data_IF_515039476770
#
_entry.id   IF_515039476770
#
_cell.length_a   1.000
_cell.length_b   1.000
_cell.length_c   1.000
_cell.angle_alpha   90.00
_cell.angle_beta   90.00
_cell.angle_gamma   90.00
#
_symmetry.space_group_name_H-M   'P 1'
#
loop_
_entity.id
_entity.type
_entity.pdbx_description
1 polymer ?
#
# COMPACT_ATOMS: atom_id res chain seq x y z
N UNK A 1 18.36 18.61 2.82
CA UNK A 1 17.06 17.61 2.55
C UNK A 1 16.36 18.02 3.39
N UNK A 2 16.00 18.40 4.72
CA UNK A 2 14.61 18.64 5.61
C UNK A 2 13.99 19.96 4.37
N UNK A 3 14.27 20.54 3.59
CA UNK A 3 13.84 21.63 3.03
C UNK A 3 12.81 21.06 1.65
N UNK A 4 13.51 19.65 1.22
CA UNK A 4 12.58 19.26 0.17
C UNK A 4 11.73 18.41 0.31
N UNK A 5 11.44 18.17 1.07
CA UNK A 5 10.62 17.07 2.19
C UNK A 5 9.37 18.03 2.75
N UNK A 6 9.58 19.27 2.93
CA UNK A 6 8.71 20.02 3.92
C UNK A 6 7.84 21.06 2.27
N UNK A 7 8.61 21.45 1.23
CA UNK A 7 8.54 21.86 -0.02
C UNK A 7 7.43 20.68 -0.97
N UNK A 8 7.85 19.51 -0.91
CA UNK A 8 7.16 18.60 -1.69
C UNK A 8 6.33 18.31 -0.73
N UNK A 9 6.09 18.26 0.45
CA UNK A 9 4.77 17.95 0.94
C UNK A 9 3.30 18.79 0.60
N UNK A 10 3.82 20.28 0.76
CA UNK A 10 3.33 21.41 0.26
C UNK A 10 2.52 21.62 -0.82
N UNK A 11 3.87 21.05 -1.87
CA UNK A 11 3.09 21.81 -3.66
C UNK A 11 2.89 20.00 -4.03
N UNK A 12 2.39 19.27 -3.59
CA UNK A 12 2.22 17.40 -4.49
C UNK A 12 0.68 17.40 -3.32
N UNK A 13 0.50 17.48 -2.12
CA UNK A 13 -0.94 17.35 -1.78
C UNK A 13 -1.80 17.68 -2.26
N UNK A 14 -1.64 19.21 -2.69
CA UNK A 14 -2.94 19.82 -3.83
C UNK A 14 -3.10 19.14 -4.95
N UNK A 15 -2.15 18.34 -5.49
CA UNK A 15 -2.14 17.18 -6.91
C UNK A 15 -3.03 16.17 -6.84
N UNK A 16 -3.13 15.55 -5.24
CA UNK A 16 -3.52 14.32 -5.08
C UNK A 16 -5.25 13.70 -5.12
N UNK A 17 -6.28 14.86 -5.65
CA UNK A 17 -7.70 14.90 -5.67
C UNK A 17 -7.99 15.33 -7.07
N UNK A 18 -6.99 15.87 -7.59
CA UNK A 18 -7.51 17.10 -9.02
C UNK A 18 -7.28 16.22 -9.99
N UNK A 19 -8.61 15.34 -10.65
CA UNK A 19 -8.89 14.58 -12.03
C UNK A 19 -9.21 15.77 -12.77
N UNK A 20 -8.23 16.25 -13.67
CA UNK A 20 -8.38 18.02 -14.11
C UNK A 20 -9.71 17.55 -15.94
N UNK A 21 -10.15 16.27 -15.60
CA UNK A 21 -10.88 16.21 -16.98
C UNK A 21 -12.17 14.86 -16.74
N UNK A 22 -13.19 15.59 -15.39
CA UNK A 22 -14.68 15.78 -15.52
C UNK A 22 -15.86 16.13 -14.66
N UNK A 23 -15.61 17.20 -14.88
CA UNK A 23 -16.41 17.91 -13.60
C UNK A 23 -17.67 18.98 -13.82
N UNK A 24 -18.46 18.47 -14.62
CA UNK A 24 -19.90 18.72 -14.89
C UNK A 24 -21.29 18.10 -15.24
N UNK A 25 -20.89 16.08 -15.89
CA UNK A 25 -22.20 16.08 -15.89
C UNK A 25 -22.51 14.08 -14.98
N UNK A 26 -21.92 13.98 -13.95
CA UNK A 26 -21.19 13.16 -13.05
C UNK A 26 -22.37 12.78 -11.44
N UNK A 27 -23.42 13.59 -11.11
CA UNK A 27 -23.73 13.67 -9.43
C UNK A 27 -24.74 13.09 -9.25
N UNK A 28 -25.50 12.25 -10.08
CA UNK A 28 -26.38 11.08 -9.23
C UNK A 28 -25.96 9.55 -9.44
N UNK A 29 -25.76 9.42 -10.97
CA UNK A 29 -24.76 7.73 -10.98
C UNK A 29 -23.70 7.50 -9.92
N UNK A 30 -23.10 8.39 -9.96
CA UNK A 30 -21.95 8.35 -9.13
C UNK A 30 -21.94 8.09 -7.36
N UNK A 31 -23.02 8.49 -6.78
CA UNK A 31 -22.77 8.62 -5.43
C UNK A 31 -23.15 6.74 -5.22
N UNK A 32 -23.66 5.75 -5.84
CA UNK A 32 -23.83 4.41 -5.41
C UNK A 32 -22.66 3.59 -5.59
N UNK A 33 -21.70 4.33 -7.03
CA UNK A 33 -20.68 3.71 -7.39
C UNK A 33 -19.36 3.83 -6.42
N UNK A 34 -19.35 5.29 -5.95
CA UNK A 34 -18.19 5.50 -4.77
C UNK A 34 -18.70 4.91 -3.25
N UNK A 35 -19.44 4.30 -3.70
CA UNK A 35 -19.89 3.35 -1.70
C UNK A 35 -19.21 2.13 -2.25
N UNK A 36 -18.58 1.52 -3.38
CA UNK A 36 -18.26 0.23 -3.91
C UNK A 36 -16.66 0.11 -3.51
N UNK A 37 -15.89 1.04 -3.10
CA UNK A 37 -14.22 1.04 -3.32
C UNK A 37 -14.04 0.74 -1.83
N UNK A 38 -13.42 -0.98 -1.83
CA UNK A 38 -13.30 -1.37 -1.14
C UNK A 38 -11.60 -0.80 -0.23
N UNK A 39 -10.79 0.54 -1.04
CA UNK A 39 -9.60 0.46 -1.04
C UNK A 39 -9.00 1.75 -1.71
N UNK A 40 -9.13 2.96 -1.36
CA UNK A 40 -8.49 4.06 -2.03
C UNK A 40 -6.70 3.99 -2.66
N UNK A 41 -6.17 3.75 -2.92
CA UNK A 41 -4.95 3.41 -3.75
C UNK A 41 -4.15 5.22 -2.81
N UNK A 42 -3.21 5.06 -2.58
CA UNK A 42 -2.57 6.21 -2.46
C UNK A 42 -1.47 6.20 -3.90
N UNK A 43 -1.32 7.68 -4.43
CA UNK A 43 0.12 7.59 -4.83
C UNK A 43 1.20 7.56 -4.96
N UNK A 44 1.99 7.74 -5.78
CA UNK A 44 3.35 6.93 -5.61
C UNK A 44 3.98 8.49 -4.87
N UNK A 45 3.53 9.44 -4.76
CA UNK A 45 4.57 10.62 -3.84
C UNK A 45 3.74 10.47 -2.38
N UNK A 46 2.39 10.04 -1.70
CA UNK A 46 1.98 9.68 -0.95
C UNK A 46 2.75 8.39 -0.36
N UNK A 47 2.98 6.78 -0.82
CA UNK A 47 3.66 6.25 -0.84
C UNK A 47 5.29 6.46 -0.54
N UNK A 48 6.09 6.96 -1.23
CA UNK A 48 7.07 7.84 -1.02
C UNK A 48 7.78 8.31 0.20
N UNK A 49 6.72 9.00 0.64
CA UNK A 49 6.51 9.84 2.09
C UNK A 49 6.23 9.19 2.72
N UNK A 50 5.71 8.06 2.86
CA UNK A 50 5.39 6.75 3.98
C UNK A 50 6.62 5.94 3.96
N UNK A 51 7.59 5.98 2.99
CA UNK A 51 8.33 4.83 3.07
C UNK A 51 9.65 5.74 3.73
N UNK A 52 9.84 7.29 3.47
CA UNK A 52 10.87 7.89 3.89
C UNK A 52 10.36 8.11 5.33
N UNK A 53 9.66 7.98 5.96
CA UNK A 53 9.05 8.44 7.15
C UNK A 53 9.58 7.20 8.05
N UNK A 54 9.52 5.92 7.53
CA UNK A 54 9.42 4.63 8.34
C UNK A 54 10.95 4.52 8.15
N UNK A 55 11.51 4.78 7.28
CA UNK A 55 13.19 4.39 7.02
C UNK A 55 13.86 5.58 7.98
N UNK A 56 13.12 6.78 8.53
CA UNK A 56 13.84 7.65 9.40
C UNK A 56 13.40 7.17 10.95
N UNK A 57 12.42 6.24 11.10
CA UNK A 57 11.87 5.63 11.89
C UNK A 57 12.51 4.74 12.14
N UNK A 58 13.36 4.13 11.45
CA UNK A 58 14.28 3.00 11.64
C UNK A 58 13.24 1.67 11.60
N UNK A 59 11.91 1.75 10.46
CA UNK A 59 10.97 0.61 10.51
C UNK A 59 10.41 0.35 9.30
N UNK A 60 11.82 0.66 8.41
CA UNK A 60 11.67 0.32 6.64
C UNK A 60 11.37 -0.97 6.44
N UNK A 61 11.62 -1.93 7.57
CA UNK A 61 11.65 -3.46 7.07
C UNK A 61 10.39 -4.07 7.14
N UNK A 62 10.57 -5.64 7.35
CA UNK A 62 9.34 -6.63 7.55
C UNK A 62 7.97 -6.24 6.97
N UNK A 63 7.75 -5.71 6.33
CA UNK A 63 6.49 -5.03 5.34
C UNK A 63 6.07 -4.04 5.79
N UNK A 64 6.48 -3.58 6.65
CA UNK A 64 5.80 -2.13 7.72
C UNK A 64 5.43 -0.86 6.37
N UNK A 65 6.41 -0.52 5.49
CA UNK A 65 5.78 0.77 5.15
C UNK A 65 4.34 0.17 3.99
N UNK A 66 4.87 -0.79 3.51
CA UNK A 66 3.40 -1.26 2.66
C UNK A 66 1.73 -1.69 3.48
N UNK A 67 2.29 -1.85 4.69
CA UNK A 67 1.08 -2.07 5.44
C UNK A 67 0.86 -0.83 6.30
N UNK A 68 1.54 -0.20 6.24
CA UNK A 68 1.12 1.35 6.71
C UNK A 68 0.18 2.35 5.68
N UNK A 69 0.85 2.00 4.33
CA UNK A 69 -0.13 2.63 3.02
C UNK A 69 -1.48 2.17 3.24
N UNK A 70 -1.02 0.46 3.07
CA UNK A 70 -2.70 -0.04 3.07
C UNK A 70 -3.69 0.27 4.52
N UNK A 71 -3.13 0.91 5.71
CA UNK A 71 -4.01 1.34 6.75
C UNK A 71 -4.04 2.69 6.68
N UNK A 72 -3.51 3.43 6.35
CA UNK A 72 -3.73 4.75 5.79
C UNK A 72 -4.93 4.86 4.04
N UNK A 73 -4.42 3.84 3.66
CA UNK A 73 -5.86 3.89 2.36
C UNK A 73 -7.48 3.72 2.97
N UNK A 74 -7.36 2.65 4.16
CA UNK A 74 -8.28 1.71 4.42
C UNK A 74 -8.83 2.80 5.74
N UNK A 75 -8.13 4.09 6.21
CA UNK A 75 -8.83 4.97 7.15
C UNK A 75 -9.18 5.83 6.41
N UNK A 76 -8.51 6.36 5.37
CA UNK A 76 -8.81 7.69 4.23
C UNK A 76 -10.16 7.14 4.07
N UNK A 77 -10.16 6.02 2.89
CA UNK A 77 -11.48 5.70 2.53
C UNK A 77 -12.80 4.84 3.58
N UNK A 78 -12.85 4.62 4.82
CA UNK A 78 -13.70 4.97 5.52
C UNK A 78 -13.83 6.29 6.08
N UNK A 79 -13.15 7.23 5.87
CA UNK A 79 -13.55 8.48 6.74
C UNK A 79 -14.43 9.41 5.76
N UNK A 80 -14.14 9.04 4.22
CA UNK A 80 -14.78 9.38 3.02
C UNK A 80 -16.35 8.89 3.02
N UNK A 81 -16.32 7.66 3.59
CA UNK A 81 -17.55 7.12 3.24
C UNK A 81 -18.86 7.78 4.17
N UNK A 82 -17.92 8.43 6.18
CA UNK A 82 -18.77 8.47 6.91
C UNK A 82 -19.13 10.36 6.24
N UNK A 83 -18.04 10.62 5.74
CA UNK A 83 -18.64 12.14 5.03
C UNK A 83 -19.71 11.95 4.21
N UNK A 84 -19.55 11.39 2.96
CA UNK A 84 -20.67 11.45 1.86
C UNK A 84 -22.12 10.75 2.52
N UNK A 85 -22.15 10.45 3.95
CA UNK A 85 -23.38 9.61 4.14
C UNK A 85 -24.07 10.91 5.31
N UNK A 86 -23.03 12.05 5.44
CA UNK A 86 -23.56 13.12 6.55
C UNK A 86 -23.80 14.08 5.59
N UNK A 87 -22.86 14.63 4.85
CA UNK A 87 -23.24 15.80 4.16
C UNK A 87 -22.76 15.19 2.24
N UNK A 88 -23.37 15.92 1.04
CA UNK A 88 -23.21 16.37 -0.02
C UNK A 88 -22.72 17.27 -0.43
N UNK A 89 -22.11 18.22 0.45
CA UNK A 89 -21.76 19.96 -0.22
C UNK A 89 -20.14 19.52 -0.53
N UNK A 90 -20.41 20.48 -1.41
CA UNK A 90 -18.99 20.49 -2.33
C UNK A 90 -17.82 21.24 -1.38
N UNK A 91 -18.43 22.36 -0.85
CA UNK A 91 -17.55 23.25 -0.08
C UNK A 91 -17.25 22.74 0.92
N UNK A 92 -17.80 22.05 1.70
CA UNK A 92 -17.75 21.24 2.92
C UNK A 92 -16.51 19.95 2.53
N UNK A 93 -16.54 19.77 1.20
CA UNK A 93 -15.72 18.78 0.63
C UNK A 93 -14.42 18.70 0.57
N UNK A 94 -14.29 20.09 -0.03
CA UNK A 94 -13.06 20.95 0.00
C UNK A 94 -12.35 21.60 1.17
N UNK A 95 -13.25 22.16 2.32
CA UNK A 95 -12.82 22.14 3.63
C UNK A 95 -12.10 20.89 4.47
N UNK A 96 -12.89 19.63 3.58
CA UNK A 96 -12.73 18.46 4.40
C UNK A 96 -11.18 18.00 3.50
N UNK A 97 -10.77 18.06 2.40
CA UNK A 97 -9.63 17.96 1.93
C UNK A 97 -8.40 18.69 2.49
N UNK A 98 -8.70 19.75 2.60
CA UNK A 98 -7.69 20.59 3.27
C UNK A 98 -7.22 19.97 4.78
N UNK A 99 -8.49 20.20 5.73
CA UNK A 99 -8.03 19.36 6.90
C UNK A 99 -7.13 18.20 6.63
N UNK A 100 -7.69 17.06 6.07
CA UNK A 100 -6.68 16.06 5.79
C UNK A 100 -5.71 16.20 5.20
N UNK A 101 -5.08 17.25 3.80
CA UNK A 101 -3.67 16.98 3.64
C UNK A 101 -2.59 17.91 5.07
N UNK A 102 -3.78 18.95 5.60
CA UNK A 102 -2.65 19.46 7.25
C UNK A 102 -2.21 18.31 8.29
N UNK A 103 -3.19 17.54 8.12
CA UNK A 103 -2.81 15.74 8.74
C UNK A 103 -2.30 15.13 8.51
N UNK A 104 -1.94 14.72 6.95
CA UNK A 104 -1.10 13.51 6.64
C UNK A 104 0.11 13.03 6.87
N UNK A 105 0.75 13.48 7.34
CA UNK A 105 1.92 13.43 7.89
C UNK A 105 1.58 12.64 9.56
N UNK A 106 1.01 13.11 10.31
CA UNK A 106 0.27 12.73 11.83
C UNK A 106 0.06 11.29 11.42
N UNK A 107 -1.20 11.67 10.49
CA UNK A 107 -1.95 10.39 9.94
C UNK A 107 -0.98 8.96 9.72
N UNK A 108 -0.27 9.35 8.56
CA UNK A 108 1.14 8.52 8.25
C UNK A 108 2.01 7.81 9.41
N UNK A 109 2.56 8.67 10.20
CA UNK A 109 3.05 8.10 11.57
C UNK A 109 2.36 7.25 12.47
N UNK A 110 0.97 8.11 12.20
CA UNK A 110 -0.02 7.11 13.41
C UNK A 110 -0.14 5.72 12.49
N UNK A 111 0.10 5.86 11.51
CA UNK A 111 -0.63 3.78 10.50
C UNK A 111 1.00 3.44 10.52
N UNK A 112 2.21 3.91 10.52
CA UNK A 112 3.49 3.45 10.71
C UNK A 112 3.45 2.75 12.12
N UNK A 113 2.95 3.59 13.25
CA UNK A 113 2.92 3.43 14.70
C UNK A 113 2.51 2.11 14.52
N UNK A 114 0.90 2.03 14.27
CA UNK A 114 0.23 0.79 14.61
C UNK A 114 0.96 -0.52 14.01
N UNK A 115 1.53 -0.20 12.93
CA UNK A 115 1.86 -1.24 11.69
C UNK A 115 2.99 -1.52 12.25
N UNK A 116 3.95 -1.03 12.97
CA UNK A 116 5.05 -1.15 13.52
C UNK A 116 5.12 -2.13 14.78
N UNK A 117 3.72 -1.91 15.72
CA UNK A 117 3.87 -2.55 17.01
C UNK A 117 3.19 -4.21 16.65
N UNK A 118 2.43 -3.97 15.65
CA UNK A 118 1.85 -5.37 14.91
C UNK A 118 3.03 -6.49 14.50
N UNK A 119 4.33 -6.26 13.67
CA UNK A 119 5.09 -6.58 13.40
C UNK A 119 6.36 -6.72 14.14
N UNK A 120 5.90 -7.07 15.49
CA UNK A 120 7.06 -7.79 16.30
C UNK A 120 7.97 -7.27 16.57
N UNK A 121 8.47 -5.50 16.76
CA UNK A 121 9.56 -5.04 16.67
C UNK A 121 10.31 -5.33 18.27
N UNK A 122 11.65 -5.77 18.08
CA UNK A 122 12.14 -6.25 19.57
C UNK A 122 12.24 -4.97 20.57
N UNK A 123 12.07 -3.81 19.96
CA UNK A 123 11.60 -2.74 20.60
C UNK A 123 10.44 -1.66 20.37
N UNK A 124 9.51 -1.76 21.28
CA UNK A 124 7.92 -0.59 20.60
C UNK A 124 8.48 0.51 20.38
N UNK A 125 7.74 0.90 19.28
CA UNK A 125 8.17 2.36 18.72
C UNK A 125 7.08 3.46 19.38
N UNK A 126 7.52 3.94 20.61
CA UNK A 126 6.56 4.72 21.11
C UNK A 126 6.71 6.44 21.23
N UNK A 127 5.45 6.94 21.20
CA UNK A 127 5.69 7.97 20.98
C UNK A 127 6.43 9.60 20.66
N UNK A 128 7.56 9.10 22.07
CA UNK A 128 8.44 10.31 22.60
C UNK A 128 9.55 9.37 21.30
N UNK A 129 10.07 8.59 20.76
CA UNK A 129 10.96 7.92 19.99
C UNK A 129 10.31 8.57 18.72
N UNK A 130 9.21 8.65 18.44
CA UNK A 130 8.82 9.17 16.97
C UNK A 130 8.75 10.58 17.05
N UNK A 131 8.53 11.53 17.95
CA UNK A 131 8.43 12.82 17.84
C UNK A 131 10.47 13.19 18.10
N UNK A 132 10.60 12.86 18.57
CA UNK A 132 12.54 12.66 19.13
C UNK A 132 12.98 12.80 17.21
N UNK A 133 12.67 11.71 16.73
CA UNK A 133 13.34 11.20 15.75
C UNK A 133 12.80 12.72 14.27
N UNK A 134 11.42 12.60 14.18
CA UNK A 134 10.69 13.43 13.49
C UNK A 134 10.89 15.24 13.59
N UNK A 135 11.47 15.35 14.96
CA UNK A 135 12.18 16.98 15.19
C UNK A 135 13.31 16.99 14.58
N UNK A 136 14.40 16.08 14.71
CA UNK A 136 15.58 16.00 13.89
C UNK A 136 15.58 16.12 12.16
N UNK A 137 14.48 16.09 11.79
CA UNK A 137 13.46 16.29 10.43
C UNK A 137 13.07 17.51 10.06
N UNK A 138 13.10 18.28 11.14
CA UNK A 138 12.10 19.55 10.99
C UNK A 138 10.69 19.70 11.24
N UNK A 139 9.96 18.26 11.50
CA UNK A 139 8.85 18.08 11.52
C UNK A 139 8.20 17.97 12.98
N UNK A 140 7.66 19.15 13.14
CA UNK A 140 7.04 19.09 14.82
C UNK A 140 5.82 18.84 15.38
N UNK A 141 6.18 17.94 15.99
CA UNK A 141 4.41 17.13 16.22
C UNK A 141 4.26 17.19 17.83
N UNK A 142 3.71 17.17 18.69
CA UNK A 142 3.45 17.24 20.25
C UNK A 142 3.34 15.22 20.22
N UNK A 143 3.45 15.47 21.56
CA UNK A 143 3.87 13.26 21.83
C UNK A 143 1.98 13.12 22.08
N UNK A 144 1.55 14.55 22.43
CA UNK A 144 -0.06 13.98 23.34
C UNK A 144 -1.00 14.22 21.72
N UNK A 145 -0.63 14.90 20.31
CA UNK A 145 -1.14 14.91 18.78
C UNK A 145 -0.95 13.23 18.45
N UNK A 146 0.34 12.49 18.81
CA UNK A 146 1.07 11.22 18.23
C UNK A 146 -0.10 9.99 18.46
N UNK A 147 -0.39 10.50 19.68
CA UNK A 147 -1.14 9.13 20.81
C UNK A 147 -2.32 9.80 20.39
N UNK A 148 -2.70 10.79 20.53
CA UNK A 148 -4.35 10.85 20.11
C UNK A 148 -4.52 10.12 19.06
N UNK A 149 -3.77 10.91 17.86
CA UNK A 149 -3.89 10.45 15.95
C UNK A 149 -4.20 9.29 16.28
N UNK A 150 -3.13 8.10 16.81
CA UNK A 150 -3.18 6.56 16.59
C UNK A 150 -4.19 6.39 17.07
N UNK A 151 -4.51 6.35 18.31
CA UNK A 151 -5.86 5.82 19.05
C UNK A 151 -7.00 6.39 18.09
N UNK A 152 -6.99 7.26 17.26
CA UNK A 152 -8.54 8.05 16.69
C UNK A 152 -8.16 7.12 15.19
N UNK A 153 -6.85 6.99 14.62
CA UNK A 153 -7.12 5.74 13.37
C UNK A 153 -7.26 4.55 13.64
N UNK A 154 -6.84 3.86 14.53
CA UNK A 154 -7.23 2.39 15.14
C UNK A 154 -8.84 2.15 15.60
N UNK A 155 -9.61 3.65 16.05
CA UNK A 155 -10.68 3.39 16.14
C UNK A 155 -11.38 3.37 15.05
N UNK A 156 -11.16 4.78 13.95
CA UNK A 156 -11.43 5.18 13.11
C UNK A 156 -11.70 3.68 12.08
N UNK A 157 -10.78 2.58 12.25
CA UNK A 157 -10.96 1.42 11.49
C UNK A 157 -11.43 0.70 12.39
N UNK A 158 -12.52 0.56 13.23
CA UNK A 158 -13.20 -0.34 14.46
C UNK A 158 -12.51 -1.23 14.94
N UNK A 159 -10.88 -1.06 15.34
CA UNK A 159 -10.10 -1.59 15.75
C UNK A 159 -9.73 -3.05 14.76
N UNK A 160 -9.81 -3.08 14.18
CA UNK A 160 -9.55 -3.76 12.68
C UNK A 160 -8.36 -3.49 12.42
N UNK A 161 -7.05 -4.59 12.30
CA UNK A 161 -5.83 -4.59 11.81
C UNK A 161 -5.67 -5.89 10.99
N UNK A 162 -5.33 -6.15 9.50
CA UNK A 162 -5.18 -7.23 8.74
C UNK A 162 -3.97 -7.75 9.75
N UNK A 163 -4.67 -9.58 9.98
CA UNK A 163 -3.72 -10.39 10.88
C UNK A 163 -2.54 -10.55 10.05
N UNK A 164 -2.19 -10.19 8.68
CA UNK A 164 -1.36 -11.06 7.74
C UNK A 164 -0.73 -9.92 7.01
N UNK A 165 0.51 -9.42 7.04
CA UNK A 165 1.42 -8.79 5.72
C UNK A 165 1.56 -9.22 4.96
N UNK A 166 1.57 -8.53 3.75
CA UNK A 166 2.07 -8.85 2.33
C UNK A 166 3.41 -9.82 2.55
N UNK A 167 4.23 -8.97 3.67
CA UNK A 167 5.39 -10.11 3.35
C UNK A 167 5.02 -11.41 3.80
N UNK A 168 4.45 -11.33 4.89
CA UNK A 168 4.17 -12.82 6.02
C UNK A 168 3.42 -14.00 4.99
N UNK A 169 2.50 -13.04 4.34
CA UNK A 169 1.88 -13.65 3.00
C UNK A 169 2.45 -14.25 1.64
N UNK A 170 3.70 -13.49 1.31
CA UNK A 170 4.67 -13.90 0.26
C UNK A 170 5.58 -15.09 0.92
N UNK A 171 5.72 -15.16 1.80
CA UNK A 171 6.98 -16.03 2.57
C UNK A 171 6.14 -17.07 2.87
N UNK A 172 4.93 -17.32 3.43
CA UNK A 172 3.94 -18.58 3.56
C UNK A 172 4.03 -19.16 2.03
N UNK A 173 3.55 -17.94 1.09
CA UNK A 173 3.16 -18.90 -0.08
C UNK A 173 4.44 -19.66 -0.87
N UNK A 174 5.81 -18.78 -0.74
CA UNK A 174 6.97 -19.25 -1.28
C UNK A 174 7.26 -20.72 -0.66
N UNK A 175 7.46 -21.01 0.97
CA UNK A 175 7.46 -21.87 1.44
C UNK A 175 6.84 -23.35 1.43
N UNK A 176 5.03 -22.83 0.71
CA UNK A 176 4.16 -23.48 0.17
C UNK A 176 4.71 -24.22 -1.08
N UNK A 177 4.88 -23.80 -1.91
CA UNK A 177 5.59 -24.32 -2.96
C UNK A 177 6.86 -24.82 -3.54
N UNK A 178 7.88 -24.97 -1.81
CA UNK A 178 9.16 -25.09 -1.76
C UNK A 178 10.47 -24.33 -2.08
N UNK A 179 10.12 -23.37 -2.07
CA UNK A 179 10.97 -21.83 -2.27
C UNK A 179 11.36 -21.57 -0.59
N UNK A 180 12.22 -22.43 -0.14
CA UNK A 180 12.70 -22.31 1.52
C UNK A 180 14.04 -21.83 1.91
N UNK A 181 14.38 -21.76 0.49
CA UNK A 181 16.48 -21.18 0.40
C UNK A 181 16.51 -19.93 0.84
N UNK A 182 16.85 -19.60 2.07
CA UNK A 182 16.89 -18.18 2.49
C UNK A 182 17.00 -17.11 1.99
N UNK A 183 18.46 -17.50 0.27
CA UNK A 183 18.42 -16.50 -0.52
C UNK A 183 17.12 -15.94 -1.28
N UNK A 184 15.93 -16.99 -1.45
CA UNK A 184 14.81 -16.61 -2.45
C UNK A 184 14.10 -16.35 -1.36
N UNK A 185 13.44 -16.93 0.00
CA UNK A 185 13.08 -15.92 0.84
C UNK A 185 13.61 -14.42 1.39
N UNK A 186 14.87 -14.05 1.46
CA UNK A 186 15.13 -12.90 1.68
C UNK A 186 15.30 -11.77 0.46
N UNK A 187 14.92 -12.37 -0.84
CA UNK A 187 14.52 -11.74 -2.01
C UNK A 187 13.13 -11.58 -2.46
N UNK A 188 12.28 -12.44 -1.69
CA UNK A 188 11.16 -12.57 -1.94
C UNK A 188 10.30 -11.57 -1.31
N UNK A 189 11.11 -11.20 -0.07
CA UNK A 189 10.60 -9.76 1.01
C UNK A 189 11.59 -8.35 0.26
N UNK A 190 12.23 -8.40 -0.15
CA UNK A 190 12.76 -7.10 -0.91
C UNK A 190 11.39 -6.98 -2.19
N UNK A 191 11.20 -8.08 -2.69
CA UNK A 191 10.62 -7.78 -3.90
C UNK A 191 9.02 -7.68 -3.74
N UNK A 192 8.76 -7.90 -2.74
CA UNK A 192 7.42 -7.85 -1.82
C UNK A 192 7.21 -6.05 -1.60
N UNK A 193 8.24 -5.81 -0.68
CA UNK A 193 8.17 -4.07 -0.48
C UNK A 193 8.29 -3.55 -1.88
N UNK A 194 9.03 -3.63 -3.01
CA UNK A 194 9.12 -3.13 -4.11
C UNK A 194 7.92 -2.64 -4.96
N UNK A 195 6.98 -4.31 -4.96
CA UNK A 195 5.84 -4.61 -5.29
C UNK A 195 4.41 -3.57 -4.69
N UNK A 196 4.64 -3.89 -3.35
CA UNK A 196 3.86 -2.52 -2.42
C UNK A 196 4.20 -1.05 -2.63
N UNK A 197 5.68 -0.61 -3.01
CA UNK A 197 5.81 0.62 -3.63
C UNK A 197 5.29 1.20 -4.55
N UNK A 198 5.14 0.53 -5.89
CA UNK A 198 4.24 0.58 -7.07
C UNK A 198 3.14 0.08 -6.82
N UNK A 199 2.37 -0.55 -6.36
CA UNK A 199 0.95 -0.90 -6.39
C UNK A 199 0.32 -0.19 -6.87
N UNK A 200 0.21 0.67 -6.85
CA UNK A 200 -0.72 1.58 -7.64
C UNK A 200 -0.74 1.21 -9.14
N UNK A 201 0.94 1.88 -9.74
CA UNK A 201 0.80 1.08 -10.90
C UNK A 201 0.48 0.22 -11.73
N UNK A 202 0.83 -1.27 -10.41
CA UNK A 202 0.58 -2.80 -10.86
C UNK A 202 -1.21 -2.79 -10.76
N UNK A 203 -1.54 -2.32 -10.48
CA UNK A 203 -3.35 -2.30 -10.00
C UNK A 203 -4.00 -1.45 -11.64
N UNK A 204 -2.94 -0.62 -12.20
CA UNK A 204 -3.45 0.50 -13.54
C UNK A 204 -3.13 -0.85 -14.53
N UNK A 205 -2.35 -1.69 -13.96
CA UNK A 205 -1.76 -2.14 -15.40
C UNK A 205 -2.69 -3.76 -15.36
N UNK A 206 -2.97 -4.20 -14.56
CA UNK A 206 -3.47 -5.35 -14.03
C UNK A 206 -5.11 -4.91 -14.81
N UNK A 207 -5.93 -4.11 -14.63
CA UNK A 207 -7.14 -3.39 -15.06
C UNK A 207 -7.37 -3.52 -16.63
N UNK A 208 -6.09 -2.74 -16.98
CA UNK A 208 -5.99 -2.97 -18.55
C UNK A 208 -5.52 -4.66 -18.72
N UNK A 209 -5.13 -5.08 -18.33
CA UNK A 209 -4.83 -6.41 -18.74
C UNK A 209 -5.98 -7.50 -18.89
N UNK A 210 -6.85 -6.82 -17.60
CA UNK A 210 -7.94 -7.67 -17.43
C UNK A 210 -9.46 -7.46 -18.61
N UNK A 211 -9.27 -6.05 -18.71
CA UNK A 211 -9.86 -5.87 -19.87
C UNK A 211 -9.69 -6.24 -21.58
N UNK A 212 -8.55 -5.72 -21.71
CA UNK A 212 -7.76 -6.94 -22.66
C UNK A 212 -7.79 -8.38 -22.52
N UNK A 213 -8.44 -9.48 -21.21
CA UNK A 213 -8.35 -10.66 -21.76
C UNK A 213 -10.06 -11.17 -20.71
N UNK A 214 -11.10 -10.78 -20.98
CA UNK A 214 -12.32 -11.44 -20.00
C UNK A 214 -11.98 -12.40 -19.83
N UNK A 215 -11.97 -13.48 -20.45
CA UNK A 215 -12.05 -15.39 -20.13
C UNK A 215 -10.86 -15.46 -18.76
N UNK A 216 -10.13 -14.61 -19.06
CA UNK A 216 -8.61 -14.44 -17.68
C UNK A 216 -9.18 -14.18 -16.02
N UNK A 217 -10.21 -13.91 -15.92
CA UNK A 217 -10.45 -13.42 -15.00
C UNK A 217 -10.82 -14.05 -13.80
N UNK A 218 -10.29 -14.26 -12.80
CA UNK A 218 -10.68 -15.22 -12.05
C UNK A 218 -11.76 -14.55 -11.25
N UNK A 219 -13.00 -15.61 -10.61
CA UNK A 219 -14.14 -16.14 -10.47
C UNK A 219 -14.62 -14.99 -9.51
N UNK A 220 -13.26 -14.65 -8.31
CA UNK A 220 -13.61 -13.87 -7.26
C UNK A 220 -13.05 -12.29 -7.20
N UNK A 221 -12.90 -11.63 -8.50
CA UNK A 221 -12.38 -10.41 -8.63
C UNK A 221 -14.04 -9.90 -9.19
N UNK A 222 -14.45 -9.25 -8.47
CA UNK A 222 -16.12 -8.83 -8.63
C UNK A 222 -16.51 -8.11 -9.84
N UNK A 223 -17.86 -8.44 -10.12
CA UNK A 223 -19.11 -8.01 -10.78
C UNK A 223 -18.44 -7.34 -12.37
N UNK A 224 -18.82 -8.40 -13.59
CA UNK A 224 -18.89 -8.00 -14.55
C UNK A 224 -18.98 -7.22 -15.26
N UNK A 225 -19.82 -6.08 -14.03
CA UNK A 225 -20.27 -4.85 -14.92
C UNK A 225 -19.74 -3.84 -14.81
N UNK A 226 -18.44 -3.34 -13.75
CA UNK A 226 -17.87 -2.40 -14.16
C UNK A 226 -16.27 -2.88 -13.86
N UNK A 227 -15.89 -2.04 -15.34
CA UNK A 227 -13.99 -2.54 -15.43
C UNK A 227 -12.93 -1.58 -14.67
N UNK A 228 -14.16 -0.16 -13.87
CA UNK A 228 -13.47 0.47 -12.64
C UNK A 228 -13.15 -0.26 -11.29
N UNK A 229 -14.19 -1.54 -11.07
CA UNK A 229 -14.08 -2.44 -9.96
C UNK A 229 -12.70 -3.04 -9.74
N UNK A 230 -12.16 -3.34 -10.79
CA UNK A 230 -11.14 -4.67 -11.13
C UNK A 230 -10.03 -4.42 -10.05
N UNK A 231 -10.07 -5.07 -8.42
CA UNK A 231 -8.74 -4.66 -7.68
C UNK A 231 -8.00 -5.75 -7.42
N UNK A 232 -6.72 -5.71 -7.55
CA UNK A 232 -5.60 -7.22 -7.16
C UNK A 232 -5.76 -7.69 -5.83
N UNK A 233 -6.32 -8.55 -5.44
CA UNK A 233 -6.44 -9.27 -4.45
C UNK A 233 -4.90 -9.63 -4.04
N UNK A 234 -5.05 -9.15 -2.77
CA UNK A 234 -3.50 -9.15 -2.26
C UNK A 234 -2.77 -10.20 -1.88
N UNK A 235 -3.64 -11.33 -1.45
CA UNK A 235 -2.93 -12.84 -1.73
C UNK A 235 -3.00 -12.91 -3.60
N UNK A 236 -2.84 -12.75 -4.33
CA UNK A 236 -2.75 -12.58 -5.66
C UNK A 236 -1.49 -12.04 -5.79
N UNK A 237 -1.94 -10.78 -5.90
CA UNK A 237 0.03 -10.00 -5.52
C UNK A 237 1.06 -10.43 -5.07
N UNK A 238 0.72 -11.25 -3.48
CA UNK A 238 1.62 -12.04 -3.30
C UNK A 238 2.28 -13.49 -4.27
N UNK A 239 0.97 -13.76 -4.71
CA UNK A 239 1.46 -15.30 -5.78
C UNK A 239 2.47 -14.69 -6.48
N UNK A 240 2.37 -13.90 -7.54
CA UNK A 240 2.84 -12.82 -8.21
C UNK A 240 4.43 -12.42 -7.99
N UNK A 241 4.41 -12.09 -7.03
CA UNK A 241 5.93 -11.59 -6.30
C UNK A 241 6.80 -13.27 -5.75
N UNK A 242 6.29 -14.17 -5.87
CA UNK A 242 6.96 -15.51 -5.42
C UNK A 242 7.46 -16.02 -6.78
N UNK A 243 6.30 -15.79 -7.69
CA UNK A 243 6.45 -16.91 -9.51
C UNK A 243 7.96 -15.79 -9.78
N UNK A 244 7.13 -14.15 -9.68
CA UNK A 244 8.54 -13.36 -10.25
C UNK A 244 9.95 -13.25 -9.24
N UNK A 245 10.22 -13.93 -8.10
CA UNK A 245 11.32 -14.30 -7.54
C UNK A 245 11.43 -15.34 -8.40
N UNK A 246 11.43 -16.64 -8.01
CA UNK A 246 11.30 -17.79 -8.51
C UNK A 246 12.16 -17.87 -9.82
N UNK A 247 11.07 -16.83 -10.89
CA UNK A 247 11.69 -16.98 -12.60
C UNK A 247 13.13 -16.12 -12.14
N UNK A 248 13.64 -14.75 -11.03
CA UNK A 248 14.62 -14.54 -11.20
C UNK A 248 15.66 -15.36 -10.38
N UNK A 249 15.39 -15.80 -9.52
CA UNK A 249 16.62 -17.53 -9.10
C UNK A 249 16.42 -18.41 -10.69
N UNK A 250 15.85 -18.52 -11.77
CA UNK A 250 16.31 -19.40 -12.48
C UNK A 250 15.57 -20.64 -11.85
N UNK A 251 14.70 -20.72 -10.96
CA UNK A 251 13.95 -22.32 -10.29
C UNK A 251 13.75 -23.10 -10.96
N UNK A 252 14.70 -24.21 -11.37
CA UNK A 252 14.04 -25.50 -12.12
C UNK A 252 12.20 -26.06 -11.80
N UNK A 253 11.52 -25.77 -11.25
CA UNK A 253 10.36 -25.61 -10.16
C UNK A 253 9.60 -26.25 -11.74
N UNK A 254 9.19 -26.80 -12.29
CA UNK A 254 8.52 -27.04 -13.65
C UNK A 254 6.82 -27.09 -13.48
N UNK A 255 6.02 -26.49 -13.47
CA UNK A 255 4.67 -26.23 -12.93
C UNK A 255 4.38 -25.39 -11.94
N UNK A 256 5.86 -24.41 -11.05
CA UNK A 256 5.06 -23.44 -10.16
C UNK A 256 4.26 -23.05 -10.56
N UNK A 257 3.89 -22.50 -11.84
CA UNK A 257 2.53 -21.43 -11.60
C UNK A 257 1.34 -21.96 -11.56
N UNK A 258 1.36 -23.24 -11.83
CA UNK A 258 -0.09 -23.95 -11.67
C UNK A 258 -0.10 -24.38 -10.41
N UNK A 259 0.67 -24.65 -9.64
CA UNK A 259 0.37 -25.36 -7.98
C UNK A 259 0.21 -23.91 -7.29
N UNK A 260 0.59 -22.87 -7.98
CA UNK A 260 0.44 -21.41 -7.34
C UNK A 260 -1.03 -21.00 -7.38
N UNK A 261 -1.55 -21.52 -8.63
CA UNK A 261 -3.08 -21.17 -9.40
C UNK A 261 -4.02 -21.84 -8.82
N UNK A 262 -3.59 -23.51 -8.38
CA UNK A 262 -4.38 -24.08 -7.19
C UNK A 262 -4.17 -23.60 -6.09
N UNK A 263 -3.36 -22.93 -5.78
CA UNK A 263 -3.35 -22.76 -3.89
C UNK A 263 -3.82 -21.55 -3.33
N UNK A 264 -4.09 -20.33 -4.70
CA UNK A 264 -4.70 -19.38 -4.69
C UNK A 264 -6.41 -18.92 -5.09
N UNK A 265 -6.61 -20.29 -5.22
CA UNK A 265 -7.55 -20.29 -6.75
C UNK A 265 -7.94 -19.67 -7.34
N UNK A 266 -6.95 -19.25 -8.46
CA UNK A 266 -6.53 -18.39 -9.50
C UNK A 266 -6.30 -19.13 -10.65
N UNK A 267 -6.31 -18.03 -11.78
CA UNK A 267 -5.99 -18.39 -13.18
C UNK A 267 -4.26 -18.31 -13.30
N UNK A 268 -3.73 -19.70 -13.63
CA UNK A 268 -2.57 -19.59 -14.26
C UNK A 268 -2.15 -18.06 -15.28
N UNK A 269 -2.61 -17.80 -16.04
CA UNK A 269 -2.64 -16.80 -17.11
C UNK A 269 -2.40 -15.62 -15.93
N UNK A 270 -3.38 -15.18 -15.18
CA UNK A 270 -3.62 -14.05 -14.29
C UNK A 270 -2.28 -13.94 -13.35
N UNK A 271 -1.47 -15.15 -12.57
CA UNK A 271 -1.07 -14.91 -11.96
C UNK A 271 0.13 -14.69 -12.57
N UNK A 272 0.93 -15.15 -13.71
CA UNK A 272 1.78 -15.17 -14.72
C UNK A 272 1.57 -13.77 -15.32
N UNK A 273 0.71 -12.84 -15.49
CA UNK A 273 0.34 -11.91 -15.55
C UNK A 273 0.94 -10.82 -15.15
N UNK A 274 0.40 -11.09 -13.49
CA UNK A 274 1.05 -10.01 -12.49
C UNK A 274 3.21 -10.57 -12.34
N UNK A 275 3.30 -11.65 -12.37
CA UNK A 275 4.26 -11.70 -11.71
C UNK A 275 5.05 -11.12 -12.91
N UNK A 276 4.78 -11.21 -14.59
CA UNK A 276 5.83 -10.63 -15.78
C UNK A 276 5.46 -9.06 -15.22
N UNK A 277 4.73 -8.33 -14.83
CA UNK A 277 4.66 -7.30 -14.73
C UNK A 277 5.81 -6.87 -13.21
N UNK A 278 5.89 -7.70 -12.06
CA UNK A 278 6.23 -7.46 -10.94
C UNK A 278 8.15 -8.01 -11.81
N UNK A 279 8.47 -8.52 -12.69
CA UNK A 279 9.73 -9.43 -12.86
C UNK A 279 10.19 -7.81 -13.82
N UNK A 280 9.60 -7.38 -14.76
CA UNK A 280 9.62 -5.86 -15.67
C UNK A 280 10.53 -5.45 -14.74
N UNK A 281 9.12 -4.92 -14.03
CA UNK A 281 9.72 -3.73 -12.80
C UNK A 281 10.90 -3.68 -11.72
N UNK A 282 11.39 -5.23 -11.92
CA UNK A 282 12.15 -5.20 -10.54
C UNK A 282 13.94 -4.66 -11.70
N UNK A 283 14.03 -5.20 -13.31
CA UNK A 283 14.89 -4.74 -14.05
C UNK A 283 14.90 -3.46 -14.71
N UNK A 284 14.15 -2.47 -14.25
CA UNK A 284 13.90 -1.16 -14.66
C UNK A 284 13.66 0.01 -13.84
N UNK A 285 13.72 -0.13 -12.49
CA UNK A 285 13.54 1.01 -11.51
C UNK A 285 14.86 0.88 -10.36
N UNK A 286 16.01 1.15 -10.73
CA UNK A 286 17.09 1.40 -9.32
C UNK A 286 17.08 2.51 -8.59
N UNK A 287 15.96 3.62 -9.02
CA UNK A 287 15.92 4.47 -7.77
C UNK A 287 14.96 3.84 -7.03
N UNK A 288 15.72 2.90 -5.67
CA UNK A 288 14.78 2.49 -4.91
C UNK A 288 15.19 3.75 -3.75
N UNK A 289 14.06 3.97 -3.03
CA UNK A 289 14.82 4.16 -1.48
C UNK A 289 15.09 3.06 -0.55
N UNK A 290 16.50 3.04 -0.69
CA UNK A 290 16.79 1.69 -0.04
C UNK A 290 16.93 2.00 1.48
N UNK A 291 16.70 1.18 2.22
CA UNK A 291 16.78 1.06 3.88
C UNK A 291 17.95 1.69 4.40
N UNK A 292 18.58 3.16 4.46
CA UNK A 292 19.54 3.13 5.59
C UNK A 292 19.76 2.21 6.69
N UNK A 293 21.04 1.32 6.53
CA UNK A 293 21.24 0.22 7.37
C UNK A 293 21.60 1.55 8.47
N UNK A 294 20.88 1.08 9.96
CA UNK A 294 21.33 2.35 11.18
C UNK A 294 22.92 1.46 11.65
N UNK A 295 23.96 2.34 11.27
CA UNK A 295 24.84 1.52 12.15
C UNK A 295 24.67 1.92 13.62
N UNK A 296 24.70 0.25 14.31
CA UNK A 296 24.51 0.39 15.81
C UNK A 296 25.83 1.10 16.68
N UNK A 297 25.58 2.21 16.79
CA UNK A 297 27.09 2.55 17.44
C UNK A 297 26.73 2.21 19.20
#
# INVERSE_FOLDING_TARGET
MSMMIFHYIRRHLYSFYVDKNNTRARTKRNVKEYARWPVLLLQSNARRLVWAISGVLGVGAKGVPGSSCRLLEQYISRKIELFFQQSRNTEEWDAYKTRLAGRFVLLAVSCIQLTAKMQDLMAPLTATLVRSALLKEGIDLSREDIVAMEFHVFRTINFTLPLWTSLEISEFLATQVGLVRRSILEAVGLITNITEFYRDVLELQMKGWVTRNPAGNPVSTASRRNPDSVTIHNLHMCAGVVLATARYFRSQFTDLVHRMATLTRSLPAYLKAISDYVFNNLTEHTDMPTPKKRRLQ
#
